data_IF_270966919978
#
_entry.id   IF_270966919978
#
_cell.length_a   1.000
_cell.length_b   1.000
_cell.length_c   1.000
_cell.angle_alpha   90.00
_cell.angle_beta   90.00
_cell.angle_gamma   90.00
#
_symmetry.space_group_name_H-M   'P 1'
#
loop_
_entity.id
_entity.type
_entity.pdbx_description
1 polymer ?
#
# COMPACT_ATOMS: atom_id res chain seq x y z
N UNK A 1 -4.28 -6.01 30.31
CA UNK A 1 -3.18 -6.37 29.50
C UNK A 1 -2.67 -6.50 28.30
N UNK A 2 -1.60 -5.83 27.55
CA UNK A 2 -1.54 -5.70 26.18
C UNK A 2 -0.61 -6.94 25.80
N UNK A 3 -1.28 -7.42 24.54
CA UNK A 3 -0.46 -9.02 24.06
C UNK A 3 0.10 -7.67 22.52
N UNK A 4 1.17 -7.96 22.22
CA UNK A 4 1.75 -8.05 21.18
C UNK A 4 1.94 -8.97 20.19
N UNK A 5 0.80 -8.97 18.92
CA UNK A 5 1.02 -9.88 17.67
C UNK A 5 1.75 -9.02 16.55
N UNK A 6 2.77 -9.90 15.85
CA UNK A 6 3.59 -9.17 15.27
C UNK A 6 3.09 -9.96 13.66
N UNK A 7 2.46 -9.71 12.73
CA UNK A 7 1.89 -10.24 11.33
C UNK A 7 2.73 -9.44 10.39
N UNK A 8 3.04 -10.47 9.27
CA UNK A 8 3.69 -9.82 7.74
C UNK A 8 2.63 -10.04 6.93
N UNK A 9 2.01 -8.91 6.51
CA UNK A 9 1.01 -9.03 5.50
C UNK A 9 1.67 -9.25 3.35
N UNK A 10 0.97 -9.96 2.83
CA UNK A 10 0.82 -10.13 1.68
C UNK A 10 0.05 -9.97 0.86
N UNK A 11 -0.32 -8.53 0.10
CA UNK A 11 -1.42 -8.35 -0.26
C UNK A 11 -1.10 -8.21 -2.24
N UNK A 12 -2.08 -8.56 -2.87
CA UNK A 12 -2.49 -8.86 -4.05
C UNK A 12 -3.54 -7.76 -4.75
N UNK A 13 -2.92 -6.61 -5.27
CA UNK A 13 -3.68 -5.40 -5.53
C UNK A 13 -4.21 -6.03 -7.63
N UNK A 14 -5.31 -5.93 -7.77
CA UNK A 14 -5.29 -5.83 -9.21
C UNK A 14 -4.96 -4.57 -9.62
N UNK A 15 -4.43 -4.35 -10.76
CA UNK A 15 -4.02 -3.34 -11.60
C UNK A 15 -5.01 -2.11 -11.57
N UNK A 16 -6.17 -2.34 -12.04
CA UNK A 16 -7.27 -1.47 -12.30
C UNK A 16 -7.75 -0.12 -10.29
N UNK A 17 -7.43 -1.11 -9.48
CA UNK A 17 -7.40 -0.76 -8.07
C UNK A 17 -6.46 0.27 -7.44
N UNK A 18 -5.06 -0.38 -8.26
CA UNK A 18 -3.80 0.23 -7.92
C UNK A 18 -4.05 1.56 -8.81
N UNK A 19 -4.02 1.66 -9.97
CA UNK A 19 -4.07 2.82 -10.91
C UNK A 19 -5.50 3.74 -10.47
N UNK A 20 -6.39 3.45 -10.04
CA UNK A 20 -7.63 4.56 -9.55
C UNK A 20 -6.88 4.63 -8.04
N UNK A 21 -6.34 4.31 -7.41
CA UNK A 21 -6.55 4.41 -5.54
C UNK A 21 -5.57 5.55 -5.89
N UNK A 22 -3.83 5.32 -6.70
CA UNK A 22 -2.91 6.31 -6.81
C UNK A 22 -3.34 7.34 -7.75
N UNK A 23 -3.83 7.22 -8.84
CA UNK A 23 -4.26 8.65 -9.28
C UNK A 23 -5.52 9.46 -8.39
N UNK A 24 -6.12 8.83 -7.77
CA UNK A 24 -7.36 9.67 -6.54
C UNK A 24 -6.59 10.49 -5.69
N UNK A 25 -5.16 9.87 -5.39
CA UNK A 25 -4.70 10.26 -4.17
C UNK A 25 -3.35 11.04 -4.75
N UNK A 26 -2.49 11.19 -5.92
CA UNK A 26 -1.61 11.88 -6.52
C UNK A 26 -0.05 12.29 -5.84
N UNK A 27 -0.23 12.00 -4.34
CA UNK A 27 1.02 12.03 -3.39
C UNK A 27 0.83 11.16 -2.96
N UNK A 28 0.25 10.19 -2.57
CA UNK A 28 -0.07 8.50 -2.13
C UNK A 28 1.37 7.34 -2.18
N UNK A 29 1.74 7.37 -1.61
CA UNK A 29 2.46 5.85 -1.64
C UNK A 29 1.68 4.78 -1.47
N UNK A 30 1.79 3.17 -1.88
CA UNK A 30 1.22 2.08 -2.00
C UNK A 30 1.10 1.78 -0.21
N UNK A 31 2.42 2.00 0.19
CA UNK A 31 2.69 2.01 1.73
C UNK A 31 1.54 2.85 2.28
N UNK A 32 1.75 3.81 1.68
CA UNK A 32 0.81 4.96 2.72
C UNK A 32 -1.05 4.48 2.74
N UNK A 33 -1.02 3.85 1.72
CA UNK A 33 -2.77 3.52 1.27
C UNK A 33 -3.09 2.63 1.97
N UNK A 34 -2.13 1.68 2.03
CA UNK A 34 -2.15 0.33 2.84
C UNK A 34 -2.27 0.49 4.00
N UNK A 35 -1.36 1.90 4.96
CA UNK A 35 -1.76 1.91 6.14
C UNK A 35 -2.73 2.51 6.79
N UNK A 36 -2.91 3.72 5.81
CA UNK A 36 -4.65 4.15 6.05
C UNK A 36 -5.51 2.91 6.26
N UNK A 37 -6.21 1.76 5.13
CA UNK A 37 -6.63 0.88 4.92
C UNK A 37 -6.51 -0.09 6.41
N UNK A 38 -5.87 -0.41 6.66
CA UNK A 38 -4.85 -1.18 8.21
C UNK A 38 -5.45 -0.29 9.55
N UNK A 39 -5.19 1.02 9.41
CA UNK A 39 -5.43 2.20 10.67
C UNK A 39 -6.69 2.16 10.75
N UNK A 40 -7.45 2.65 9.73
CA UNK A 40 -8.78 2.55 9.72
C UNK A 40 -9.74 1.08 9.95
N UNK A 41 -9.36 -0.21 9.48
CA UNK A 41 -9.87 -1.21 9.77
C UNK A 41 -9.70 -2.06 11.08
N UNK A 42 -8.43 -1.54 11.78
CA UNK A 42 -8.13 -2.33 12.85
C UNK A 42 -7.81 -1.76 14.08
N UNK A 43 -8.04 -0.49 13.93
CA UNK A 43 -8.04 0.46 15.23
C UNK A 43 -6.33 0.66 15.75
N UNK A 44 -5.65 0.47 14.81
CA UNK A 44 -4.23 -0.07 15.57
C UNK A 44 -3.37 1.33 15.62
N UNK A 45 -2.86 1.98 16.68
CA UNK A 45 -2.58 3.34 17.13
C UNK A 45 -1.33 3.53 16.14
N UNK A 46 -0.29 2.39 15.80
CA UNK A 46 1.05 1.87 15.17
C UNK A 46 0.85 1.44 14.08
N UNK A 47 0.81 1.56 12.97
CA UNK A 47 0.62 0.77 11.45
C UNK A 47 2.17 1.28 10.98
N UNK A 48 2.95 0.06 10.78
CA UNK A 48 4.24 0.43 9.82
C UNK A 48 4.17 -0.26 8.49
N UNK A 49 3.70 0.34 7.47
CA UNK A 49 4.00 -0.79 5.72
C UNK A 49 5.17 -0.71 5.49
N UNK A 50 5.94 -1.39 4.37
CA UNK A 50 7.12 -1.48 3.68
C UNK A 50 6.41 -2.26 2.42
N UNK A 51 6.75 -1.67 1.17
CA UNK A 51 6.68 -2.26 -0.15
C UNK A 51 7.54 -2.99 -0.07
N UNK A 52 7.73 -4.29 -0.57
CA UNK A 52 9.33 -4.97 -0.89
C UNK A 52 9.30 -5.47 -2.03
N UNK A 53 8.79 -5.51 -2.98
CA UNK A 53 8.68 -6.02 -4.21
C UNK A 53 7.05 -5.43 -5.03
N UNK A 54 7.61 -4.96 -6.37
CA UNK A 54 6.50 -3.96 -7.08
C UNK A 54 6.71 -2.51 -6.94
N UNK A 55 5.65 -1.91 -7.63
CA UNK A 55 6.17 -0.27 -7.52
C UNK A 55 4.87 0.27 -6.50
N UNK A 56 5.49 1.16 -6.13
CA UNK A 56 5.32 2.06 -4.99
C UNK A 56 4.58 3.89 -5.26
N UNK A 57 4.65 3.83 -6.23
CA UNK A 57 4.31 5.35 -6.61
C UNK A 57 4.05 5.26 -8.18
N UNK A 58 3.01 6.07 -8.44
CA UNK A 58 2.41 6.12 -10.05
C UNK A 58 3.54 6.37 -10.75
N UNK A 59 4.32 7.08 -10.64
CA UNK A 59 5.57 7.24 -11.89
C UNK A 59 6.33 5.65 -11.60
N UNK A 60 6.41 5.21 -10.79
CA UNK A 60 7.20 3.57 -10.94
C UNK A 60 6.28 2.44 -11.52
N UNK A 61 5.37 2.75 -11.22
CA UNK A 61 3.84 1.69 -11.89
C UNK A 61 3.84 2.07 -13.54
N UNK A 62 3.59 3.60 -13.78
CA UNK A 62 4.16 3.78 -15.61
C UNK A 62 5.33 3.37 -16.39
N UNK A 63 6.43 3.55 -15.10
CA UNK A 63 7.95 2.74 -15.77
C UNK A 63 8.15 1.39 -16.15
N UNK A 64 7.22 0.53 -15.15
CA UNK A 64 6.87 -0.43 -15.55
C UNK A 64 6.30 -1.20 -16.27
N UNK A 65 4.91 -0.16 -16.33
CA UNK A 65 3.75 -0.74 -17.69
C UNK A 65 4.90 -0.35 -19.26
N UNK A 66 5.52 0.95 -19.19
CA UNK A 66 6.10 1.33 -20.16
C UNK A 66 7.46 0.26 -20.76
N UNK A 67 7.88 -0.76 -19.95
CA UNK A 67 9.42 -1.67 -19.96
C UNK A 67 8.65 -2.87 -20.47
N UNK A 68 7.25 -3.75 -20.31
CA UNK A 68 6.76 -4.52 -20.05
C UNK A 68 6.15 -4.89 -22.00
#
# INVERSE_FOLDING_TARGET
>A
MAIKIKAILELTVSETSLEDGLAEYDELTVEGLLQEVLDKAIACDEIRVKVVEGPNTLEEYDQQQANS
#
